data_IF_558756111186
#
_entry.id   IF_558756111186
#
_cell.length_a   1.000
_cell.length_b   1.000
_cell.length_c   1.000
_cell.angle_alpha   90.00
_cell.angle_beta   90.00
_cell.angle_gamma   90.00
#
_symmetry.space_group_name_H-M   'P 1'
#
loop_
_entity.id
_entity.type
_entity.pdbx_description
1 polymer ?
#
# COMPACT_ATOMS: atom_id res chain seq x y z
N UNK A 1 -8.91 -4.46 -4.17
CA UNK A 1 -7.41 -4.22 -3.86
C UNK A 1 -6.81 -4.59 -5.03
N UNK A 2 -5.13 -4.00 -5.09
CA UNK A 2 -4.66 -4.38 -6.07
C UNK A 2 -2.48 -4.97 -5.20
N UNK A 3 -2.44 -5.92 -5.69
CA UNK A 3 -1.21 -6.02 -5.11
C UNK A 3 -0.01 -5.35 -5.70
N UNK A 4 0.89 -4.70 -4.74
CA UNK A 4 1.74 -4.01 -5.39
C UNK A 4 3.62 -4.23 -4.66
N UNK A 5 4.16 -3.84 -4.92
CA UNK A 5 5.40 -3.93 -4.09
C UNK A 5 6.50 -2.95 -4.05
N UNK A 6 7.06 -2.77 -2.76
CA UNK A 6 8.13 -1.87 -2.35
C UNK A 6 9.24 -1.85 -3.25
N UNK A 7 9.95 -1.01 -3.06
CA UNK A 7 10.70 -0.61 -4.09
C UNK A 7 11.76 -1.59 -3.06
N UNK A 8 11.79 -2.80 -2.23
CA UNK A 8 13.02 -2.95 -1.57
C UNK A 8 12.22 -5.18 -1.80
N UNK A 9 11.27 -4.65 -2.62
CA UNK A 9 10.47 -5.82 -2.98
C UNK A 9 9.65 -7.25 -2.08
N UNK A 10 9.34 -6.23 -0.71
CA UNK A 10 8.30 -6.56 -0.28
C UNK A 10 7.09 -6.33 -0.51
N UNK A 11 5.86 -7.21 -0.63
CA UNK A 11 4.66 -7.39 -1.06
C UNK A 11 3.53 -6.64 -0.12
N UNK A 12 2.76 -5.64 -0.94
CA UNK A 12 1.69 -4.72 -0.05
C UNK A 12 0.78 -4.74 -1.08
N UNK A 13 -0.25 -4.88 -0.33
CA UNK A 13 -2.00 -4.35 -1.06
C UNK A 13 -2.22 -3.10 -0.48
N UNK A 14 -2.74 -2.12 -2.17
CA UNK A 14 -3.18 -1.50 -2.11
C UNK A 14 -4.70 -1.15 -2.90
N UNK A 15 -5.36 -0.35 -1.95
CA UNK A 15 -6.87 0.01 -1.58
C UNK A 15 -6.56 1.31 -2.53
N UNK A 16 -7.74 1.69 -3.37
CA UNK A 16 -8.04 3.07 -4.44
C UNK A 16 -9.49 3.02 -3.47
N UNK A 17 -9.70 4.63 -3.07
CA UNK A 17 -10.74 4.52 -2.32
C UNK A 17 -11.23 6.27 -3.12
N UNK A 18 -12.48 6.62 -3.49
CA UNK A 18 -12.96 7.18 -3.70
C UNK A 18 -14.66 8.45 -3.26
N UNK A 19 -14.01 8.11 -2.07
CA UNK A 19 -15.12 9.23 -1.17
C UNK A 19 -14.76 10.49 -0.96
N UNK A 20 -16.27 10.83 -1.27
CA UNK A 20 -16.50 12.48 -1.50
C UNK A 20 -15.86 13.07 -1.91
N UNK A 21 -15.57 12.99 -4.00
CA UNK A 21 -14.56 13.10 -4.60
C UNK A 21 -12.85 13.16 -4.24
N UNK A 22 -12.58 13.05 -3.40
CA UNK A 22 -11.29 12.68 -2.93
C UNK A 22 -10.85 11.09 -3.32
N UNK A 23 -9.89 11.35 -4.44
CA UNK A 23 -9.03 10.09 -4.40
C UNK A 23 -8.08 9.90 -3.11
N UNK A 24 -8.37 8.99 -2.29
CA UNK A 24 -7.25 8.05 -1.26
C UNK A 24 -6.74 6.89 -1.45
N UNK A 25 -5.65 6.69 -1.57
CA UNK A 25 -4.56 5.56 -1.62
C UNK A 25 -4.51 5.06 -0.14
N UNK A 26 -4.82 3.62 -0.02
CA UNK A 26 -4.56 3.46 1.31
C UNK A 26 -3.63 1.90 1.37
N UNK A 27 -2.52 1.30 2.17
CA UNK A 27 -1.76 0.60 1.74
C UNK A 27 -1.95 -0.59 3.09
N UNK A 28 -1.91 -1.47 2.64
CA UNK A 28 -1.76 -3.02 3.99
C UNK A 28 -0.80 -3.69 3.50
N UNK A 29 0.00 -4.22 4.53
CA UNK A 29 1.07 -4.93 4.36
C UNK A 29 0.13 -6.21 5.33
N UNK A 30 0.40 -7.51 4.59
CA UNK A 30 -0.17 -9.02 4.89
C UNK A 30 -0.74 -9.78 3.68
N UNK A 31 -1.74 -10.26 3.94
CA UNK A 31 -3.02 -10.62 3.10
C UNK A 31 -3.88 -9.38 2.78
N UNK A 32 -4.61 -9.91 1.30
CA UNK A 32 -5.74 -8.71 1.30
C UNK A 32 -6.86 -9.05 1.98
N UNK A 33 -7.15 -10.03 3.08
CA UNK A 33 -8.07 -10.41 3.65
C UNK A 33 -7.93 -9.74 5.59
N UNK A 34 -6.45 -9.86 5.94
CA UNK A 34 -5.84 -9.68 7.01
C UNK A 34 -4.96 -8.68 7.57
N UNK A 35 -5.26 -7.68 6.20
CA UNK A 35 -3.72 -6.81 5.65
C UNK A 35 -3.87 -5.68 6.97
N UNK A 36 -2.26 -5.42 8.06
CA UNK A 36 -2.45 -4.34 9.02
C UNK A 36 -2.43 -3.24 7.99
N UNK A 37 -3.18 -2.06 7.94
CA UNK A 37 -3.00 -0.90 7.01
C UNK A 37 -1.33 -0.49 7.78
N UNK A 38 -0.83 0.28 6.68
CA UNK A 38 0.70 0.83 7.20
C UNK A 38 0.33 2.00 6.08
N UNK A 39 1.80 2.75 6.18
CA UNK A 39 2.55 4.25 5.42
C UNK A 39 3.38 3.93 5.23
N UNK A 40 4.04 3.50 5.84
CA UNK A 40 5.74 2.72 5.55
C UNK A 40 5.72 1.67 5.66
N UNK A 41 6.85 1.04 4.39
CA UNK A 41 7.15 -0.32 4.40
C UNK A 41 7.47 -0.94 6.10
N UNK A 42 6.96 -2.06 6.03
CA UNK A 42 7.70 -2.85 7.23
C UNK A 42 9.00 -3.43 7.53
N UNK A 43 9.21 -3.39 6.23
CA UNK A 43 10.18 -4.28 5.78
C UNK A 43 11.93 -3.35 5.69
N UNK A 44 11.78 -1.99 4.70
CA UNK A 44 13.05 -1.41 4.73
C UNK A 44 12.69 0.04 5.15
N UNK A 45 11.48 0.48 5.94
CA UNK A 45 11.07 2.19 6.65
C UNK A 45 10.78 3.11 5.57
N UNK A 46 10.49 2.55 3.91
CA UNK A 46 10.28 3.63 3.23
C UNK A 46 9.30 3.98 2.98
N UNK A 47 9.09 4.92 2.50
CA UNK A 47 7.52 5.91 3.17
C UNK A 47 6.71 4.77 1.62
N UNK A 48 5.78 5.06 1.88
CA UNK A 48 4.85 4.33 0.19
C UNK A 48 4.01 5.39 -0.20
N UNK A 49 4.21 5.76 -1.26
CA UNK A 49 3.81 6.24 -2.28
C UNK A 49 3.10 5.42 -3.33
N UNK A 50 1.78 5.84 -4.16
CA UNK A 50 1.81 4.86 -5.17
C UNK A 50 2.34 4.86 -6.39
N UNK A 51 2.84 6.44 -6.50
CA UNK A 51 4.46 6.95 -7.79
C UNK A 51 5.60 6.15 -7.57
N UNK A 52 5.86 5.49 -6.47
CA UNK A 52 7.20 4.70 -5.93
C UNK A 52 6.78 2.83 -5.76
N UNK A 53 5.61 2.85 -5.82
CA UNK A 53 5.59 1.28 -6.22
C UNK A 53 5.80 0.70 -7.38
N UNK A 54 6.59 -0.50 -7.40
CA UNK A 54 6.25 -1.72 -8.48
C UNK A 54 5.00 -2.32 -8.75
#
# INVERSE_FOLDING_TARGET
MQQRFCTCGHQLWVLYSSIERKFRTMFFAGTCFSGKRVDICPCCGAPLDINRLN
#
